data_IF_211225293243
#
_entry.id   IF_211225293243
#
_cell.length_a   1.000
_cell.length_b   1.000
_cell.length_c   1.000
_cell.angle_alpha   90.00
_cell.angle_beta   90.00
_cell.angle_gamma   90.00
#
_symmetry.space_group_name_H-M   'P 1'
#
loop_
_entity.id
_entity.type
_entity.pdbx_description
1 polymer ?
#
# COMPACT_ATOMS: atom_id res chain seq x y z
N UNK A 1 1.09 5.09 -6.92
CA UNK A 1 2.39 5.94 -7.32
C UNK A 1 2.58 6.97 -8.28
N UNK A 2 2.03 8.49 -8.09
CA UNK A 2 2.15 9.22 -9.10
C UNK A 2 3.24 10.37 -8.15
N UNK A 3 4.61 10.34 -8.90
CA UNK A 3 6.03 10.81 -8.54
C UNK A 3 5.72 12.03 -8.21
N UNK A 4 5.37 12.52 -9.31
CA UNK A 4 4.78 14.43 -9.38
C UNK A 4 3.83 14.91 -7.82
N UNK A 5 2.81 14.36 -7.23
CA UNK A 5 1.96 14.17 -6.23
C UNK A 5 3.16 13.93 -4.96
N UNK A 6 3.86 12.66 -5.16
CA UNK A 6 4.98 12.40 -3.73
C UNK A 6 5.70 13.54 -3.79
N UNK A 7 6.33 13.85 -4.59
CA UNK A 7 7.28 15.68 -4.62
C UNK A 7 6.56 16.75 -4.04
N UNK A 8 5.82 16.82 -4.69
CA UNK A 8 4.87 18.02 -4.42
C UNK A 8 4.05 17.56 -3.08
N UNK A 9 4.08 16.73 -2.24
CA UNK A 9 3.88 16.04 -0.73
C UNK A 9 5.35 16.93 0.28
N UNK A 10 6.51 16.12 -0.27
CA UNK A 10 7.56 16.42 0.45
C UNK A 10 8.16 17.57 0.68
N UNK A 11 7.65 18.84 -0.31
CA UNK A 11 8.06 20.24 -0.36
C UNK A 11 7.07 20.74 0.57
N UNK A 12 5.68 20.49 0.94
CA UNK A 12 5.09 21.18 2.25
C UNK A 12 6.05 21.13 3.53
N UNK A 13 5.55 22.18 3.93
CA UNK A 13 6.58 22.55 4.95
C UNK A 13 5.27 22.97 6.12
N UNK A 14 5.46 23.25 7.67
CA UNK A 14 4.95 23.17 8.65
C UNK A 14 3.95 22.41 9.11
N UNK A 15 3.72 21.19 8.75
CA UNK A 15 2.89 20.14 8.99
C UNK A 15 4.01 19.13 9.71
N UNK A 16 2.72 18.86 10.96
CA UNK A 16 3.08 17.94 12.08
C UNK A 16 3.36 16.45 11.25
N UNK A 17 4.42 15.29 12.21
CA UNK A 17 5.30 14.29 11.18
C UNK A 17 3.93 13.58 10.71
N UNK A 18 3.37 13.36 11.69
CA UNK A 18 1.89 12.36 11.09
C UNK A 18 1.51 12.81 10.05
N UNK A 19 0.45 14.36 10.45
CA UNK A 19 -0.28 15.16 9.42
C UNK A 19 0.87 15.15 7.91
N UNK A 20 2.38 14.86 8.24
CA UNK A 20 2.80 14.60 6.79
C UNK A 20 2.84 13.41 5.73
N UNK A 21 2.71 12.55 6.88
CA UNK A 21 2.62 11.33 6.60
C UNK A 21 1.65 10.36 5.65
N UNK A 22 0.20 11.17 6.66
CA UNK A 22 -1.15 11.22 5.80
C UNK A 22 -1.40 11.35 4.43
N UNK A 23 -0.35 12.76 4.26
CA UNK A 23 -0.29 13.83 2.97
C UNK A 23 0.23 13.03 2.09
N UNK A 24 1.42 12.24 2.26
CA UNK A 24 2.65 11.30 1.65
C UNK A 24 1.51 10.07 0.74
N UNK A 25 0.65 9.23 1.47
CA UNK A 25 -0.03 8.09 1.61
C UNK A 25 -1.04 8.98 0.38
N UNK A 26 -1.50 10.04 0.84
CA UNK A 26 -2.65 10.06 -0.50
C UNK A 26 -1.80 10.11 -1.86
N UNK A 27 -1.04 10.65 -1.67
CA UNK A 27 -0.49 11.60 -3.11
C UNK A 27 0.60 10.30 -3.91
N UNK A 28 1.21 9.53 -2.84
CA UNK A 28 1.15 7.85 -3.38
C UNK A 28 0.52 6.99 -4.04
N UNK A 29 -0.96 7.44 -3.58
CA UNK A 29 -2.36 6.44 -3.99
C UNK A 29 -2.97 7.17 -5.20
N UNK A 30 -2.42 8.46 -4.90
CA UNK A 30 -3.31 9.45 -6.44
C UNK A 30 -2.69 9.04 -7.96
N UNK A 31 -3.76 8.45 -8.85
CA UNK A 31 -3.27 8.06 -9.86
C UNK A 31 -3.88 9.85 -11.01
N UNK A 32 -2.95 9.96 -11.89
CA UNK A 32 -3.43 11.39 -12.62
C UNK A 32 -4.70 11.31 -13.45
N UNK A 33 -5.30 10.00 -13.94
CA UNK A 33 -6.23 10.06 -14.69
C UNK A 33 -7.42 9.65 -14.18
N UNK A 34 -7.55 9.50 -13.10
CA UNK A 34 -8.83 9.14 -12.22
C UNK A 34 -9.16 10.13 -11.07
N UNK A 35 -7.67 10.21 -10.53
CA UNK A 35 -7.90 10.86 -9.09
C UNK A 35 -7.25 9.80 -8.42
N UNK A 36 -7.74 10.17 -6.64
CA UNK A 36 -7.26 9.62 -5.51
C UNK A 36 -8.29 8.88 -4.85
N UNK A 37 -8.68 8.02 -4.48
CA UNK A 37 -9.85 7.30 -3.40
C UNK A 37 -9.47 5.87 -2.70
N UNK A 38 -8.79 6.19 -1.31
CA UNK A 38 -8.58 5.46 -0.69
C UNK A 38 -9.80 5.46 0.14
N UNK A 39 -9.65 3.56 0.75
CA UNK A 39 -10.88 3.73 1.70
C UNK A 39 -10.27 4.16 3.21
N UNK A 40 -10.48 4.56 3.91
CA UNK A 40 -10.11 5.09 5.42
C UNK A 40 -9.25 4.19 5.76
N UNK A 41 -10.07 2.87 6.64
CA UNK A 41 -8.92 1.62 6.68
C UNK A 41 -7.85 1.54 5.88
N UNK A 42 -7.56 1.63 4.86
CA UNK A 42 -6.40 1.59 4.35
C UNK A 42 -5.40 2.95 4.53
N UNK A 43 -6.13 4.07 4.31
CA UNK A 43 -5.18 4.98 4.61
C UNK A 43 -4.71 5.07 6.27
N UNK A 44 -5.83 4.18 7.02
CA UNK A 44 -5.06 4.45 8.58
C UNK A 44 -4.02 3.16 8.56
N UNK A 45 -4.18 1.94 8.39
CA UNK A 45 -3.64 0.79 8.25
C UNK A 45 -1.85 1.13 7.59
N UNK A 46 -1.71 2.01 6.32
CA UNK A 46 0.02 2.42 5.63
C UNK A 46 -0.04 3.59 6.56
N UNK A 47 -0.69 4.47 6.86
CA UNK A 47 -0.34 5.47 8.21
C UNK A 47 -0.06 4.85 9.31
N UNK A 48 -0.01 3.91 9.81
CA UNK A 48 0.11 3.66 11.16
C UNK A 48 -0.23 3.96 12.46
N UNK A 49 -1.57 4.53 12.05
CA UNK A 49 -2.73 5.10 12.78
C UNK A 49 -4.11 4.76 13.24
N UNK A 50 -4.80 4.92 14.01
CA UNK A 50 -6.30 4.72 14.04
C UNK A 50 -7.28 5.58 13.44
N UNK A 51 -8.04 5.22 12.93
CA UNK A 51 -8.96 5.67 12.04
C UNK A 51 -9.65 6.92 12.86
N UNK A 52 -9.51 7.48 13.74
CA UNK A 52 -9.60 8.49 14.61
C UNK A 52 -9.11 9.50 14.52
N UNK A 53 -7.35 9.00 14.62
CA UNK A 53 -6.26 10.11 14.48
C UNK A 53 -5.93 10.35 12.80
N UNK A 54 -6.54 9.90 12.30
CA UNK A 54 -6.40 9.84 11.06
C UNK A 54 -7.33 10.52 10.03
N UNK A 55 -8.79 10.65 10.90
CA UNK A 55 -9.56 12.20 10.52
C UNK A 55 -9.35 13.23 11.23
N UNK A 56 -8.43 13.46 12.39
CA UNK A 56 -8.05 14.36 13.13
C UNK A 56 -7.11 15.18 11.95
N UNK A 57 -5.87 14.27 11.55
CA UNK A 57 -5.14 14.63 10.33
C UNK A 57 -5.63 15.26 9.04
N UNK A 58 -6.85 14.07 8.48
CA UNK A 58 -7.47 14.39 7.18
C UNK A 58 -8.52 16.18 7.43
N UNK A 59 -8.92 16.04 8.63
CA UNK A 59 -9.55 17.51 8.84
C UNK A 59 -8.39 18.88 9.15
N UNK A 60 -6.96 18.76 9.91
CA UNK A 60 -6.06 19.34 9.55
C UNK A 60 -5.41 19.86 8.09
N UNK A 61 -5.76 18.69 7.28
CA UNK A 61 -5.24 18.71 5.55
C UNK A 61 -6.28 20.07 4.79
N UNK A 62 -7.58 19.18 5.54
CA UNK A 62 -8.33 20.40 5.18
C UNK A 62 -8.38 21.76 5.18
N UNK A 63 -8.45 21.91 6.39
CA UNK A 63 -8.01 23.74 6.97
C UNK A 63 -6.67 24.10 6.79
N UNK A 64 -5.65 23.17 6.03
CA UNK A 64 -4.38 23.98 5.28
C UNK A 64 -4.86 23.80 3.87
N UNK A 65 -5.80 23.28 3.19
CA UNK A 65 -6.43 23.85 2.10
C UNK A 65 -5.59 22.93 0.91
N UNK A 66 -4.61 21.71 1.58
CA UNK A 66 -3.42 20.59 0.94
C UNK A 66 -4.67 19.62 0.06
N UNK A 67 -5.99 19.33 1.09
CA UNK A 67 -6.83 18.53 0.37
C UNK A 67 -8.40 18.72 0.60
N UNK A 68 -9.50 18.34 -0.57
CA UNK A 68 -10.66 18.20 0.00
C UNK A 68 -11.22 17.20 -0.54
N UNK A 69 -12.17 16.47 0.67
CA UNK A 69 -12.93 15.17 0.41
C UNK A 69 -14.45 15.09 0.01
N UNK A 70 -14.19 14.83 -1.46
CA UNK A 70 -15.61 14.52 -1.95
C UNK A 70 -16.05 13.22 -1.89
N UNK A 71 -17.13 13.58 -1.11
CA UNK A 71 -18.46 12.01 -0.72
C UNK A 71 -19.27 11.77 -1.72
N UNK A 72 -19.69 11.48 -2.34
CA UNK A 72 -20.34 10.65 -3.68
C UNK A 72 -21.69 9.30 -2.66
N UNK A 73 -22.56 9.47 -3.52
CA UNK A 73 -23.65 8.60 -2.68
C UNK A 73 -24.33 8.07 -4.52
N UNK A 74 -24.91 6.89 -4.83
CA UNK A 74 -25.47 6.65 -5.93
C UNK A 74 -26.43 6.81 -5.72
N UNK A 75 -26.82 7.84 -6.70
CA UNK A 75 -28.66 8.71 -6.34
C UNK A 75 -29.72 6.82 -6.72
N UNK A 76 -29.08 6.06 -7.62
CA UNK A 76 -30.35 4.59 -7.92
C UNK A 76 -30.12 3.70 -6.74
N UNK A 77 -28.68 3.42 -6.06
CA UNK A 77 -28.76 2.31 -5.16
C UNK A 77 -28.76 2.67 -3.80
N UNK A 78 -28.70 3.97 -3.64
CA UNK A 78 -28.46 4.68 -1.91
C UNK A 78 -27.10 3.72 -1.36
N UNK A 79 -26.10 3.88 -2.25
CA UNK A 79 -24.84 3.37 -1.81
C UNK A 79 -24.39 4.25 -1.67
N UNK A 80 -22.98 4.86 -0.28
CA UNK A 80 -22.16 5.28 0.01
C UNK A 80 -20.72 4.94 -1.23
N UNK A 81 -20.12 6.07 -1.96
CA UNK A 81 -19.38 5.51 -3.19
C UNK A 81 -17.87 5.58 -2.29
N UNK A 82 -16.46 5.61 -2.89
CA UNK A 82 -15.68 5.48 -2.67
C UNK A 82 -15.37 7.33 -2.40
N UNK A 83 -14.98 7.69 -0.99
CA UNK A 83 -14.68 8.89 -1.22
C UNK A 83 -13.04 9.50 -2.22
N UNK A 84 -14.25 10.95 -2.75
CA UNK A 84 -12.21 11.42 -3.93
C UNK A 84 -11.94 12.21 -2.78
N UNK A 85 -10.72 12.13 -2.67
CA UNK A 85 -9.28 13.18 -2.34
C UNK A 85 -8.87 13.84 -3.42
N UNK A 86 -9.88 15.19 -3.42
CA UNK A 86 -8.77 15.86 -4.31
C UNK A 86 -7.63 16.74 -3.88
N UNK A 87 -6.24 16.38 -4.45
CA UNK A 87 -5.12 17.18 -4.18
C UNK A 87 -4.48 18.45 -4.41
N UNK A 88 -4.55 19.48 -3.34
CA UNK A 88 -3.99 20.63 -3.70
C UNK A 88 -3.23 21.33 -4.81
N UNK A 89 -2.73 20.38 -5.54
CA UNK A 89 -2.28 20.63 -6.85
C UNK A 89 -3.22 20.36 -8.61
N UNK A 90 -4.02 19.61 -8.06
CA UNK A 90 -5.15 18.99 -9.00
C UNK A 90 -6.02 20.10 -9.69
N UNK A 91 -6.15 20.48 -10.90
CA UNK A 91 -7.03 21.51 -11.63
C UNK A 91 -7.99 21.03 -11.29
N UNK A 92 -9.09 21.54 -10.84
CA UNK A 92 -10.54 21.51 -10.08
C UNK A 92 -10.51 21.63 -8.40
N UNK A 93 -9.13 21.61 -7.73
CA UNK A 93 -9.27 21.74 -6.25
C UNK A 93 -10.27 23.36 -6.42
N UNK A 94 -11.02 23.13 -5.19
CA UNK A 94 -12.15 24.43 -5.20
C UNK A 94 -10.74 25.28 -4.42
N UNK A 95 -10.84 26.61 -4.88
CA UNK A 95 -11.05 27.74 -4.47
C UNK A 95 -11.77 28.24 -3.56
N UNK A 96 -11.59 29.24 -2.75
CA UNK A 96 -12.64 29.93 -1.80
C UNK A 96 -13.73 30.96 -2.38
N UNK A 97 -14.66 30.77 -2.20
CA UNK A 97 -15.54 32.12 -2.76
C UNK A 97 -14.91 33.55 -2.64
N UNK A 98 -14.38 34.15 -3.45
CA UNK A 98 -13.87 35.29 -3.29
C UNK A 98 -15.06 36.24 -2.47
N UNK A 99 -14.24 37.30 -1.24
CA UNK A 99 -15.33 37.65 -0.75
C UNK A 99 -15.87 38.80 -1.68
N UNK A 100 -17.44 39.15 -2.16
CA UNK A 100 -17.98 40.10 -2.56
C UNK A 100 -17.34 41.66 -2.26
N UNK A 101 -16.32 42.14 -2.62
CA UNK A 101 -15.61 43.46 -2.37
C UNK A 101 -16.36 43.93 -3.54
N UNK A 102 -18.15 44.59 -3.58
CA UNK A 102 -18.55 45.40 -4.79
C UNK A 102 -19.17 46.15 -4.34
N UNK A 103 -18.54 47.16 -4.20
CA UNK A 103 -19.39 48.82 -3.56
C UNK A 103 -20.11 49.37 -4.23
N UNK A 104 -21.20 49.91 -4.01
CA UNK A 104 -22.01 51.40 -3.88
C UNK A 104 -23.13 51.33 -4.53
N UNK A 105 -24.39 51.87 -4.20
CA UNK A 105 -25.49 52.21 -4.78
C UNK A 105 -26.47 51.97 -5.40
N UNK A 106 -28.25 51.41 -5.24
CA UNK A 106 -28.62 52.68 -5.13
C UNK A 106 -29.97 52.44 -4.38
N UNK A 107 -30.94 53.10 -3.83
CA UNK A 107 -32.57 53.15 -3.43
C UNK A 107 -32.34 52.40 -1.66
N UNK A 108 -33.11 53.06 -1.05
CA UNK A 108 -34.63 53.98 -0.46
C UNK A 108 -35.51 52.71 -0.69
N UNK A 109 -36.47 53.03 0.18
CA UNK A 109 -36.84 53.21 2.00
C UNK A 109 -37.56 52.39 2.07
N UNK A 110 -37.52 52.72 3.86
CA UNK A 110 -39.01 53.19 4.81
C UNK A 110 -38.20 53.22 6.14
N UNK A 111 -38.73 54.54 6.90
CA UNK A 111 -38.58 54.53 8.39
C UNK A 111 -39.66 54.04 9.70
N UNK A 112 -39.08 53.64 10.24
CA UNK A 112 -39.58 53.90 11.97
C UNK A 112 -39.00 53.33 13.15
N UNK A 113 -39.26 53.48 14.28
CA UNK A 113 -38.92 54.87 14.64
C UNK A 113 -38.63 54.97 16.56
N UNK A 114 -37.96 55.58 17.20
CA UNK A 114 -38.12 55.74 18.76
C UNK A 114 -37.20 55.24 19.52
N UNK A 115 -36.06 55.82 19.41
CA UNK A 115 -35.18 56.43 20.87
C UNK A 115 -35.89 57.45 21.53
N UNK A 116 -35.91 57.23 23.44
CA UNK A 116 -35.09 57.50 23.97
C UNK A 116 -34.52 56.56 25.22
N UNK A 117 -33.24 56.47 25.84
CA UNK A 117 -32.22 55.84 27.03
C UNK A 117 -32.68 57.78 27.79
N UNK A 118 -33.05 57.43 28.84
CA UNK A 118 -31.67 57.79 29.82
C UNK A 118 -31.57 56.90 30.99
N UNK A 119 -30.55 56.52 31.42
CA UNK A 119 -29.92 56.47 33.12
C UNK A 119 -30.58 56.56 34.22
N UNK A 120 -30.01 55.50 34.95
CA UNK A 120 -29.82 55.22 36.85
C UNK A 120 -29.37 53.51 36.92
N UNK A 121 -28.91 53.05 37.74
CA UNK A 121 -27.35 54.08 38.50
C UNK A 121 -26.97 53.34 39.41
N UNK A 122 -25.73 53.19 39.68
CA UNK A 122 -24.60 52.63 40.98
C UNK A 122 -24.20 51.25 40.68
N UNK A 123 -23.54 50.62 40.92
CA UNK A 123 -21.98 51.28 41.76
C UNK A 123 -21.43 50.08 41.75
N UNK A 124 -19.75 49.94 41.90
CA UNK A 124 -18.36 50.95 42.21
C UNK A 124 -17.59 49.74 42.34
N UNK A 125 -16.24 50.39 42.62
CA UNK A 125 -15.37 51.78 41.59
C UNK A 125 -14.22 51.14 41.59
N UNK A 126 -13.11 52.13 41.14
CA UNK A 126 -11.73 52.53 41.17
C UNK A 126 -11.05 51.51 39.20
N UNK A 127 -10.26 52.68 39.02
CA UNK A 127 -9.35 53.58 39.15
C UNK A 127 -8.57 54.43 38.27
N UNK A 128 -7.82 54.20 37.42
CA UNK A 128 -7.28 54.96 36.01
C UNK A 128 -5.33 54.32 36.68
N UNK A 129 -4.56 54.86 35.92
CA UNK A 129 -4.19 55.37 34.62
C UNK A 129 -3.37 54.41 33.64
N UNK A 130 -3.14 54.19 32.01
CA UNK A 130 -2.32 54.14 32.04
C UNK A 130 -0.67 55.06 31.73
N UNK A 131 0.27 54.97 31.47
CA UNK A 131 1.16 54.14 30.86
C UNK A 131 2.45 54.04 31.50
N UNK A 132 3.44 52.93 31.24
CA UNK A 132 4.43 52.82 30.07
C UNK A 132 4.52 51.66 29.75
N UNK A 133 5.42 51.13 28.74
CA UNK A 133 5.71 49.78 27.94
C UNK A 133 6.93 48.96 28.83
N UNK A 134 7.00 47.99 28.70
CA UNK A 134 7.57 47.03 29.56
C UNK A 134 9.22 47.10 29.98
N UNK A 135 8.97 46.59 31.44
CA UNK A 135 10.47 47.07 31.84
C UNK A 135 11.44 45.83 31.35
N UNK A 136 12.83 45.47 30.55
CA UNK A 136 13.31 44.65 30.39
C UNK A 136 14.06 43.45 31.54
N UNK A 137 13.51 42.36 32.28
CA UNK A 137 14.39 42.21 33.03
C UNK A 137 15.22 40.79 32.60
N UNK A 138 16.56 41.23 32.06
CA UNK A 138 17.53 40.67 31.55
C UNK A 138 17.53 39.65 30.66
N UNK A 139 17.61 39.52 29.35
CA UNK A 139 17.75 38.38 28.66
C UNK A 139 19.39 37.38 28.86
N UNK A 140 18.88 36.37 29.45
CA UNK A 140 19.89 35.57 30.03
C UNK A 140 20.67 34.63 28.45
N UNK A 141 21.20 35.47 26.97
CA UNK A 141 21.48 34.64 26.24
C UNK A 141 21.63 33.69 26.20
N UNK A 142 21.21 32.65 26.45
CA UNK A 142 21.84 31.14 25.88
C UNK A 142 22.05 30.50 24.79
N UNK A 143 23.23 31.35 24.26
CA UNK A 143 24.10 30.78 23.14
C UNK A 143 24.38 29.58 23.32
N UNK A 144 24.21 28.69 22.41
CA UNK A 144 25.64 27.38 21.91
C UNK A 144 26.06 27.31 20.82
N UNK A 145 26.60 28.63 19.89
CA UNK A 145 27.49 28.84 19.43
C UNK A 145 28.82 28.92 19.97
N UNK A 146 29.15 27.62 20.17
CA UNK A 146 30.31 27.03 21.21
C UNK A 146 30.95 26.87 19.89
N UNK A 147 32.50 27.22 19.10
CA UNK A 147 32.71 26.62 18.22
C UNK A 147 33.74 25.30 18.38
N UNK A 148 33.52 24.15 17.54
CA UNK A 148 34.79 23.19 17.19
C UNK A 148 35.97 22.77 18.37
N UNK A 149 35.07 22.17 19.60
CA UNK A 149 36.29 20.95 20.48
C UNK A 149 36.01 19.70 19.28
N UNK A 150 36.89 19.18 19.10
CA UNK A 150 37.16 17.89 17.96
C UNK A 150 37.28 17.20 19.96
N UNK A 151 36.39 16.80 20.73
CA UNK A 151 36.23 15.34 21.38
C UNK A 151 36.00 14.08 20.24
N UNK A 152 37.36 12.77 20.31
CA UNK A 152 37.16 12.30 19.71
C UNK A 152 36.07 11.34 19.63
N UNK A 153 34.59 11.26 19.57
CA UNK A 153 33.61 10.76 19.75
C UNK A 153 33.92 9.24 19.39
N UNK A 154 34.11 8.64 20.18
CA UNK A 154 35.02 7.03 20.39
C UNK A 154 33.67 6.01 19.58
N UNK A 155 33.62 6.15 18.34
CA UNK A 155 32.32 5.25 18.03
C UNK A 155 30.76 5.16 18.28
N UNK A 156 29.93 5.74 17.31
CA UNK A 156 29.10 4.93 16.44
C UNK A 156 29.25 4.21 15.24
N UNK A 157 30.77 4.98 14.58
CA UNK A 157 31.13 3.81 13.31
C UNK A 157 30.90 2.36 12.93
N UNK A 158 30.88 1.59 14.06
CA UNK A 158 30.86 0.14 13.84
C UNK A 158 29.16 -0.31 13.92
N UNK A 159 28.40 0.63 13.89
CA UNK A 159 27.22 0.15 13.14
C UNK A 159 26.61 0.99 11.92
N UNK A 160 27.35 1.95 11.55
CA UNK A 160 27.30 2.47 9.84
C UNK A 160 28.52 1.86 9.18
N UNK A 161 29.21 1.70 9.95
CA UNK A 161 30.76 1.23 8.95
C UNK A 161 29.89 -0.95 8.65
N UNK A 162 29.27 -0.91 9.55
CA UNK A 162 28.80 -2.74 9.15
C UNK A 162 27.53 -2.38 8.71
N UNK A 163 26.36 -1.67 8.59
CA UNK A 163 25.68 -1.71 7.74
C UNK A 163 25.69 -1.08 6.28
N UNK A 164 26.92 0.03 6.21
CA UNK A 164 27.45 -0.15 4.94
C UNK A 164 28.82 -1.50 4.44
N UNK A 165 28.76 -2.29 5.25
CA UNK A 165 29.76 -2.96 4.64
C UNK A 165 28.35 -4.27 4.38
N UNK A 166 27.49 -4.30 5.50
CA UNK A 166 26.95 -5.40 4.46
C UNK A 166 25.67 -5.06 3.23
N UNK A 167 25.97 -3.66 3.02
CA UNK A 167 25.41 -3.68 1.56
C UNK A 167 26.21 -3.52 0.24
N UNK A 168 27.66 -3.32 0.76
CA UNK A 168 28.50 -3.57 0.02
C UNK A 168 29.03 -4.82 -0.16
N UNK A 169 28.75 -5.75 0.52
CA UNK A 169 29.01 -7.32 0.68
C UNK A 169 27.51 -7.79 -0.20
N UNK A 170 26.59 -7.29 0.31
CA UNK A 170 25.18 -7.68 -0.76
C UNK A 170 25.62 -7.18 -2.50
N UNK A 171 26.31 -6.12 -2.76
CA UNK A 171 26.21 -5.49 -3.97
C UNK A 171 27.42 -6.32 -4.53
N UNK A 172 28.79 -6.99 -4.26
CA UNK A 172 29.41 -7.97 -4.67
C UNK A 172 28.83 -8.95 -4.73
N UNK A 173 27.36 -10.25 -3.85
CA UNK A 173 27.07 -10.94 -4.22
C UNK A 173 26.52 -11.26 -5.46
N UNK A 174 25.87 -9.56 -5.65
CA UNK A 174 24.55 -9.74 -6.77
C UNK A 174 25.46 -9.69 -8.09
N UNK A 175 26.73 -8.96 -8.10
CA UNK A 175 27.48 -8.87 -9.12
C UNK A 175 27.80 -10.01 -9.48
N UNK A 176 28.16 -10.86 -8.93
CA UNK A 176 28.85 -12.16 -8.94
C UNK A 176 27.41 -13.38 -9.20
N UNK A 177 26.32 -13.19 -8.93
CA UNK A 177 25.28 -13.43 -9.13
C UNK A 177 24.89 -13.22 -10.64
N UNK A 178 25.35 -11.87 -11.07
CA UNK A 178 25.06 -11.64 -12.84
C UNK A 178 25.94 -12.58 -13.11
N UNK A 179 27.06 -12.62 -12.97
CA UNK A 179 28.46 -12.58 -13.61
C UNK A 179 28.12 -14.62 -13.98
N UNK A 180 27.22 -14.95 -12.51
CA UNK A 180 26.82 -16.62 -12.69
C UNK A 180 25.80 -17.01 -13.91
N UNK A 181 25.06 -15.54 -14.15
CA UNK A 181 23.89 -15.80 -15.08
C UNK A 181 24.66 -15.60 -16.48
N UNK A 182 25.67 -14.94 -16.75
CA UNK A 182 26.45 -14.40 -17.50
C UNK A 182 25.76 -13.10 -18.36
N UNK A 183 25.25 -12.45 -17.58
CA UNK A 183 24.33 -11.12 -17.67
C UNK A 183 25.74 -9.72 -17.33
N UNK A 184 25.70 -9.12 -18.00
CA UNK A 184 27.01 -7.74 -18.33
C UNK A 184 26.60 -6.62 -17.07
N UNK A 185 26.99 -6.40 -16.03
CA UNK A 185 26.33 -5.47 -14.84
C UNK A 185 26.59 -3.91 -16.16
N UNK A 186 27.06 -3.65 -16.80
CA UNK A 186 27.15 -2.47 -17.42
C UNK A 186 25.76 -2.55 -18.52
N UNK A 187 25.00 -3.55 -18.60
CA UNK A 187 24.00 -3.37 -19.93
C UNK A 187 22.85 -4.26 -19.49
N UNK A 188 22.33 -4.49 -18.47
CA UNK A 188 21.62 -4.96 -17.37
C UNK A 188 19.98 -5.33 -18.23
N UNK A 189 19.52 -6.15 -18.54
CA UNK A 189 18.03 -5.78 -19.15
C UNK A 189 16.96 -5.22 -18.15
N UNK A 190 16.07 -4.93 -18.70
CA UNK A 190 15.40 -3.82 -17.48
C UNK A 190 14.51 -4.34 -16.32
N UNK A 191 14.48 -5.73 -16.17
CA UNK A 191 14.28 -6.91 -15.02
C UNK A 191 15.24 -6.98 -13.67
N UNK A 192 16.06 -6.62 -14.46
CA UNK A 192 17.28 -6.87 -14.07
C UNK A 192 18.00 -5.18 -12.97
N UNK A 193 17.52 -4.23 -13.61
CA UNK A 193 17.95 -3.13 -13.28
C UNK A 193 17.09 -2.61 -11.96
N UNK A 194 18.05 -1.76 -11.11
CA UNK A 194 17.76 -0.92 -9.60
C UNK A 194 17.15 -1.79 -8.77
N UNK A 195 16.56 -1.54 -7.82
CA UNK A 195 15.97 -1.81 -6.50
C UNK A 195 15.45 -2.86 -6.52
N UNK A 196 14.37 -3.29 -7.42
CA UNK A 196 13.31 -4.72 -7.50
C UNK A 196 13.96 -6.01 -7.62
N UNK A 197 14.61 -6.16 -8.40
CA UNK A 197 15.22 -7.31 -8.70
C UNK A 197 16.29 -7.47 -7.24
N UNK A 198 17.12 -6.73 -6.59
CA UNK A 198 17.68 -7.04 -5.35
C UNK A 198 17.19 -7.76 -4.47
N UNK A 199 16.21 -6.76 -3.84
CA UNK A 199 14.68 -7.03 -3.51
C UNK A 199 14.24 -8.54 -3.44
N UNK A 200 14.58 -8.69 -4.60
CA UNK A 200 13.30 -10.31 -5.30
C UNK A 200 14.84 -11.22 -4.70
N UNK A 201 15.95 -11.29 -4.82
CA UNK A 201 17.56 -11.61 -4.35
C UNK A 201 17.19 -11.93 -3.20
N UNK A 202 17.38 -10.87 -2.27
CA UNK A 202 17.20 -11.27 -0.57
C UNK A 202 16.44 -12.18 -0.13
N UNK A 203 15.32 -12.14 -1.11
CA UNK A 203 14.20 -13.24 -0.43
C UNK A 203 14.05 -14.47 -1.19
N UNK A 204 15.40 -14.82 -1.19
CA UNK A 204 15.47 -16.24 -1.50
C UNK A 204 16.54 -16.74 -0.38
N UNK A 205 17.08 -15.35 0.62
CA UNK A 205 17.89 -15.92 1.46
C UNK A 205 16.77 -15.75 2.72
N UNK A 206 15.63 -14.97 2.83
CA UNK A 206 15.19 -14.44 3.67
C UNK A 206 13.83 -16.01 4.03
N UNK A 207 12.96 -15.96 2.84
CA UNK A 207 11.77 -16.46 2.78
C UNK A 207 12.34 -18.06 2.13
N UNK A 208 13.38 -18.51 1.80
CA UNK A 208 13.73 -20.02 1.62
C UNK A 208 15.39 -20.46 2.13
N UNK A 209 15.93 -19.46 3.45
CA UNK A 209 16.73 -20.03 3.78
C UNK A 209 18.44 -19.89 3.40
N UNK A 210 18.08 -20.07 1.79
CA UNK A 210 19.36 -19.98 1.29
C UNK A 210 20.55 -19.19 1.19
N UNK A 211 21.53 -20.18 1.25
CA UNK A 211 23.10 -19.56 1.55
C UNK A 211 23.06 -18.69 -0.02
N UNK A 212 24.44 -17.50 0.60
CA UNK A 212 24.76 -16.70 -1.01
C UNK A 212 25.12 -17.85 -2.18
N UNK A 213 26.01 -18.90 -1.59
CA UNK A 213 26.89 -19.64 -2.19
C UNK A 213 25.86 -20.57 -2.88
N UNK A 214 25.04 -20.85 -2.42
CA UNK A 214 24.54 -22.03 -3.19
C UNK A 214 23.10 -21.12 -4.10
N UNK A 215 22.87 -20.03 -3.58
CA UNK A 215 22.08 -19.21 -4.84
C UNK A 215 22.92 -19.09 -5.89
N UNK A 216 24.17 -19.36 -6.03
CA UNK A 216 25.27 -18.79 -7.21
C UNK A 216 25.60 -20.52 -7.52
N UNK A 217 25.67 -21.21 -6.96
CA UNK A 217 25.34 -22.80 -7.39
C UNK A 217 24.68 -22.74 -8.19
N UNK A 218 23.09 -22.41 -7.78
CA UNK A 218 21.74 -23.00 -8.29
C UNK A 218 22.05 -22.58 -9.51
N UNK A 219 22.27 -20.78 -9.56
CA UNK A 219 22.42 -20.02 -11.00
C UNK A 219 22.93 -20.18 -11.96
N UNK A 220 24.18 -21.17 -11.25
CA UNK A 220 25.16 -22.07 -12.88
C UNK A 220 24.35 -23.35 -13.11
N UNK A 221 23.92 -24.33 -12.35
CA UNK A 221 22.87 -25.31 -12.56
C UNK A 221 21.53 -24.82 -13.99
N UNK A 222 21.37 -23.82 -13.45
CA UNK A 222 20.11 -23.19 -14.51
C UNK A 222 20.77 -22.74 -15.84
N UNK A 223 21.72 -22.24 -15.75
CA UNK A 223 22.54 -21.84 -17.12
C UNK A 223 23.12 -23.20 -17.87
N UNK A 224 23.51 -23.95 -17.02
CA UNK A 224 23.81 -25.51 -17.80
C UNK A 224 22.48 -26.07 -18.46
N UNK A 225 21.58 -25.73 -17.86
CA UNK A 225 20.43 -26.64 -18.80
C UNK A 225 19.33 -25.43 -19.09
N UNK A 226 19.59 -24.01 -19.08
CA UNK A 226 19.27 -23.36 -20.03
C UNK A 226 20.09 -22.15 -20.57
N UNK A 227 20.40 -22.07 -21.77
CA UNK A 227 21.43 -21.39 -22.22
C UNK A 227 21.33 -19.92 -22.95
N UNK A 228 19.94 -20.00 -22.77
CA UNK A 228 19.48 -18.46 -22.47
C UNK A 228 19.60 -17.64 -21.58
N UNK A 229 19.82 -16.54 -20.99
CA UNK A 229 20.29 -15.81 -19.40
C UNK A 229 18.62 -15.49 -19.71
N UNK A 230 18.29 -15.24 -17.73
CA UNK A 230 17.26 -15.39 -17.57
C UNK A 230 16.59 -13.92 -17.43
N UNK A 231 15.28 -13.55 -17.87
CA UNK A 231 14.67 -12.71 -18.37
C UNK A 231 14.75 -11.58 -17.19
N UNK A 232 14.47 -12.19 -15.62
CA UNK A 232 14.67 -11.04 -14.38
C UNK A 232 14.88 -12.53 -13.47
N UNK A 233 15.00 -11.95 -12.20
CA UNK A 233 15.32 -13.25 -11.11
C UNK A 233 14.20 -13.82 -10.87
N UNK A 234 12.74 -14.05 -11.09
CA UNK A 234 11.79 -14.62 -10.64
C UNK A 234 11.32 -15.85 -11.69
N UNK A 235 12.41 -15.52 -13.05
CA UNK A 235 12.98 -17.02 -13.99
C UNK A 235 13.35 -17.87 -12.67
N UNK A 236 14.02 -17.67 -11.83
CA UNK A 236 14.73 -18.58 -11.01
C UNK A 236 14.04 -18.93 -9.30
N UNK A 237 13.07 -18.53 -9.58
CA UNK A 237 11.88 -18.73 -8.54
C UNK A 237 12.08 -20.52 -7.82
N UNK A 238 11.91 -21.17 -9.28
CA UNK A 238 11.61 -22.47 -9.15
C UNK A 238 13.06 -23.53 -9.05
N UNK A 239 14.15 -22.75 -9.53
CA UNK A 239 15.25 -23.21 -9.35
C UNK A 239 15.66 -23.14 -7.92
N UNK A 240 15.43 -22.07 -6.70
CA UNK A 240 15.66 -21.85 -5.79
C UNK A 240 15.23 -22.59 -4.97
N UNK A 241 13.68 -22.48 -5.19
CA UNK A 241 12.32 -23.37 -4.29
C UNK A 241 13.01 -25.03 -4.20
N UNK A 242 13.63 -25.50 -5.14
CA UNK A 242 13.95 -27.07 -5.88
C UNK A 242 15.56 -27.09 -4.73
N UNK A 243 16.45 -25.80 -4.79
CA UNK A 243 17.90 -25.73 -4.00
C UNK A 243 17.55 -25.94 -2.95
N UNK A 244 15.96 -24.90 -2.07
CA UNK A 244 16.32 -24.96 -0.94
C UNK A 244 15.43 -26.77 -0.23
N UNK A 245 14.40 -27.13 -1.15
CA UNK A 245 13.57 -28.29 -0.59
C UNK A 245 14.77 -29.62 -0.80
N UNK A 246 16.08 -28.95 -1.69
CA UNK A 246 17.61 -30.44 -1.70
C UNK A 246 18.51 -30.28 -0.06
N UNK A 247 18.25 -28.67 0.36
CA UNK A 247 19.02 -28.19 1.31
C UNK A 247 18.49 -28.83 2.60
N UNK A 248 17.10 -28.95 2.78
CA UNK A 248 16.49 -29.49 4.17
C UNK A 248 17.47 -30.44 4.12
N UNK A 249 17.77 -31.10 5.44
CA UNK A 249 18.11 -32.41 6.22
C UNK A 249 17.10 -33.40 5.98
N UNK A 250 17.96 -34.44 5.61
CA UNK A 250 17.54 -35.80 4.84
C UNK A 250 16.34 -36.43 5.81
N UNK A 251 15.36 -35.98 6.34
CA UNK A 251 14.21 -37.15 6.74
C UNK A 251 13.69 -38.36 6.02
N UNK A 252 14.32 -39.32 6.00
CA UNK A 252 14.12 -40.65 5.34
C UNK A 252 13.01 -40.30 4.00
N UNK A 253 13.95 -40.60 2.66
CA UNK A 253 13.67 -40.64 1.26
C UNK A 253 14.77 -41.26 1.37
N UNK A 254 13.95 -43.30 1.14
CA UNK A 254 14.60 -44.63 0.44
C UNK A 254 13.97 -44.32 -0.80
N UNK A 255 15.22 -45.28 -1.55
CA UNK A 255 15.61 -45.06 -3.19
C UNK A 255 14.49 -45.35 -3.68
N UNK A 256 13.63 -43.96 -4.85
CA UNK A 256 12.86 -44.34 -5.81
C UNK A 256 13.09 -43.77 -6.92
N UNK A 257 14.34 -43.71 -7.56
CA UNK A 257 14.64 -43.06 -8.77
C UNK A 257 14.29 -43.90 -10.09
N UNK A 258 13.11 -43.63 -10.72
CA UNK A 258 12.63 -44.04 -11.91
C UNK A 258 11.35 -43.48 -12.50
N UNK A 259 11.16 -42.38 -12.87
CA UNK A 259 10.06 -42.56 -14.11
C UNK A 259 10.25 -40.64 -14.78
N UNK A 260 9.91 -40.68 -15.98
CA UNK A 260 9.33 -39.28 -16.82
C UNK A 260 8.09 -38.48 -16.29
N UNK A 261 8.20 -37.08 -16.81
CA UNK A 261 6.99 -36.25 -16.79
C UNK A 261 6.16 -36.76 -17.51
N UNK A 262 5.29 -36.21 -17.37
CA UNK A 262 4.36 -34.87 -17.19
C UNK A 262 3.12 -35.03 -16.07
N UNK A 263 3.15 -34.52 -15.03
CA UNK A 263 1.85 -34.28 -14.34
C UNK A 263 1.85 -32.85 -12.68
N UNK A 264 1.99 -31.69 -13.00
CA UNK A 264 1.73 -30.94 -12.22
C UNK A 264 0.89 -30.91 -11.48
N UNK A 265 0.77 -31.87 -9.83
CA UNK A 265 0.28 -32.15 -9.11
C UNK A 265 0.77 -30.48 -8.15
N UNK A 266 -0.09 -29.73 -7.65
CA UNK A 266 -0.31 -28.81 -6.46
C UNK A 266 -0.61 -29.46 -5.21
N UNK A 267 0.02 -28.98 -4.23
CA UNK A 267 -0.12 -29.56 -2.78
C UNK A 267 -1.93 -29.47 -2.19
N UNK A 268 -2.11 -30.27 -1.23
CA UNK A 268 -3.42 -30.77 -1.21
C UNK A 268 -3.42 -29.73 0.33
N UNK A 269 -3.90 -28.83 0.10
CA UNK A 269 -4.89 -27.52 0.70
C UNK A 269 -6.44 -27.58 0.23
N UNK A 270 -6.67 -28.63 1.01
CA UNK A 270 -8.19 -29.49 1.12
C UNK A 270 -9.24 -29.07 -0.10
N UNK A 271 -9.08 -29.87 -1.09
CA UNK A 271 -9.85 -30.19 -2.08
C UNK A 271 -10.32 -31.25 -1.73
N UNK A 272 -11.59 -30.88 -1.89
CA UNK A 272 -12.73 -32.52 -1.99
C UNK A 272 -12.57 -32.97 -3.40
N UNK A 273 -12.00 -34.30 -3.48
CA UNK A 273 -12.17 -35.21 -4.63
C UNK A 273 -12.67 -34.57 -5.42
N UNK A 274 -12.62 -34.92 -7.02
CA UNK A 274 -13.67 -34.85 -8.17
C UNK A 274 -14.53 -35.63 -8.15
N UNK A 275 -14.52 -36.77 -7.46
CA UNK A 275 -15.66 -37.49 -7.05
C UNK A 275 -16.27 -37.18 -5.72
N UNK A 276 -15.73 -36.24 -4.81
CA UNK A 276 -16.39 -36.30 -3.43
C UNK A 276 -17.54 -34.81 -4.00
N UNK A 277 -16.58 -34.16 -5.12
CA UNK A 277 -17.13 -32.98 -5.82
C UNK A 277 -18.37 -33.67 -6.56
N UNK A 278 -18.46 -34.67 -7.42
CA UNK A 278 -19.42 -35.34 -8.01
C UNK A 278 -20.82 -35.79 -7.55
N UNK A 279 -19.85 -36.30 -6.05
CA UNK A 279 -21.32 -37.00 -5.34
C UNK A 279 -21.96 -35.85 -4.40
N UNK A 280 -21.46 -35.15 -4.31
CA UNK A 280 -21.92 -33.43 -3.48
C UNK A 280 -23.08 -32.85 -4.66
N UNK A 281 -22.75 -32.58 -5.61
CA UNK A 281 -23.84 -32.04 -6.63
C UNK A 281 -24.57 -33.31 -7.25
N UNK A 282 -24.35 -34.60 -6.94
CA UNK A 282 -25.24 -35.51 -7.42
C UNK A 282 -27.17 -35.38 -6.66
N UNK A 283 -25.81 -35.17 -4.91
CA UNK A 283 -27.12 -35.14 -3.99
C UNK A 283 -28.33 -33.43 -4.33
N UNK A 284 -27.39 -32.48 -4.82
CA UNK A 284 -28.31 -31.13 -5.01
C UNK A 284 -28.78 -31.84 -6.08
N UNK A 285 -28.75 -32.41 -7.14
CA UNK A 285 -29.30 -32.37 -8.12
C UNK A 285 -30.80 -33.53 -7.80
N UNK A 286 -29.72 -34.29 -7.07
CA UNK A 286 -31.56 -35.25 -6.71
C UNK A 286 -32.26 -34.88 -5.61
N UNK A 287 -31.81 -34.11 -4.50
CA UNK A 287 -33.04 -33.18 -3.79
C UNK A 287 -33.83 -32.38 -4.79
N UNK A 288 -34.83 -31.96 -4.05
CA UNK A 288 -35.73 -31.03 -4.49
C UNK A 288 -35.15 -29.21 -4.18
N UNK A 289 -34.03 -29.25 -3.55
CA UNK A 289 -33.29 -27.78 -3.01
C UNK A 289 -33.17 -26.76 -4.43
N UNK A 290 -33.10 -26.08 -4.54
CA UNK A 290 -32.98 -24.82 -5.52
C UNK A 290 -31.71 -25.05 -6.13
N UNK A 291 -31.62 -25.16 -7.57
CA UNK A 291 -30.61 -25.39 -8.87
C UNK A 291 -30.56 -24.37 -9.76
N UNK A 292 -29.38 -23.10 -9.60
CA UNK A 292 -29.26 -22.58 -10.53
C UNK A 292 -28.59 -22.97 -11.68
N UNK A 293 -29.30 -22.41 -12.51
CA UNK A 293 -28.95 -23.14 -14.10
C UNK A 293 -27.58 -23.06 -14.62
N UNK A 294 -26.58 -22.43 -13.84
CA UNK A 294 -25.04 -22.59 -14.17
C UNK A 294 -24.23 -23.47 -13.23
N UNK A 295 -24.74 -23.87 -12.49
CA UNK A 295 -24.06 -24.17 -11.00
C UNK A 295 -23.20 -25.82 -11.10
N UNK A 296 -23.64 -26.47 -12.58
CA UNK A 296 -23.14 -27.50 -12.80
C UNK A 296 -22.13 -27.34 -14.14
N UNK A 297 -21.34 -27.48 -14.59
CA UNK A 297 -20.61 -27.51 -15.43
C UNK A 297 -20.56 -29.27 -15.80
N UNK A 298 -20.42 -28.67 -17.34
CA UNK A 298 -20.74 -29.85 -18.69
C UNK A 298 -19.38 -30.88 -17.99
N UNK A 299 -18.32 -30.82 -17.53
CA UNK A 299 -17.15 -31.89 -16.97
C UNK A 299 -18.08 -32.45 -15.59
N UNK A 300 -18.86 -31.63 -14.82
CA UNK A 300 -19.22 -32.07 -13.36
C UNK A 300 -20.06 -32.98 -13.89
N UNK A 301 -20.86 -32.53 -15.08
CA UNK A 301 -22.49 -33.64 -15.01
C UNK A 301 -22.13 -34.93 -16.01
N UNK A 302 -21.00 -34.81 -16.81
CA UNK A 302 -20.33 -35.94 -17.59
C UNK A 302 -19.52 -36.56 -16.46
N UNK A 303 -19.00 -36.59 -15.29
CA UNK A 303 -18.86 -37.20 -14.14
C UNK A 303 -19.37 -37.72 -13.14
N UNK A 304 -20.70 -37.24 -13.40
CA UNK A 304 -22.08 -37.68 -12.25
C UNK A 304 -22.48 -38.69 -13.30
N UNK A 305 -22.69 -38.36 -14.50
CA UNK A 305 -23.08 -39.71 -15.17
C UNK A 305 -22.28 -40.75 -15.43
N UNK A 306 -21.51 -40.36 -15.58
CA UNK A 306 -20.39 -41.84 -15.96
C UNK A 306 -19.71 -42.57 -14.64
N UNK A 307 -20.46 -41.74 -13.33
CA UNK A 307 -20.48 -42.70 -12.32
C UNK A 307 -21.70 -43.59 -11.53
N UNK A 308 -22.76 -42.98 -12.87
CA UNK A 308 -23.98 -43.52 -12.33
C UNK A 308 -25.07 -42.83 -11.07
N UNK A 309 -24.28 -41.94 -10.98
CA UNK A 309 -24.78 -40.47 -9.73
C UNK A 309 -26.23 -39.91 -9.64
N UNK A 310 -26.66 -39.85 -10.61
CA UNK A 310 -27.65 -38.84 -11.49
C UNK A 310 -28.06 -39.50 -12.96
N UNK A 311 -29.47 -39.29 -13.46
CA UNK A 311 -29.83 -39.68 -14.54
C UNK A 311 -30.08 -38.83 -15.85
N UNK A 312 -29.80 -39.12 -16.95
CA UNK A 312 -30.03 -37.72 -17.89
C UNK A 312 -31.29 -37.45 -17.64
N UNK A 313 -32.50 -37.67 -17.43
CA UNK A 313 -33.70 -37.46 -16.78
C UNK A 313 -33.73 -36.23 -15.87
N UNK A 314 -33.24 -36.88 -15.00
CA UNK A 314 -32.86 -36.37 -12.79
C UNK A 314 -32.69 -34.61 -13.52
N UNK A 315 -31.29 -34.40 -15.00
CA UNK A 315 -30.62 -33.46 -15.04
C UNK A 315 -31.33 -32.81 -15.81
N UNK A 316 -32.26 -33.62 -16.98
CA UNK A 316 -33.01 -32.42 -17.80
C UNK A 316 -34.34 -31.76 -16.94
N UNK A 317 -34.96 -32.38 -15.87
CA UNK A 317 -36.37 -32.30 -15.07
C UNK A 317 -35.73 -30.73 -14.29
N UNK A 318 -34.09 -30.49 -13.86
CA UNK A 318 -34.08 -29.79 -13.06
C UNK A 318 -33.08 -28.76 -13.96
N UNK A 319 -33.37 -28.72 -15.28
CA UNK A 319 -32.86 -27.35 -16.05
C UNK A 319 -31.64 -27.52 -16.80
N UNK A 320 -30.96 -28.80 -16.48
CA UNK A 320 -29.43 -28.66 -16.63
C UNK A 320 -29.33 -29.48 -17.93
N UNK A 321 -29.07 -28.91 -19.40
CA UNK A 321 -28.64 -29.22 -20.64
C UNK A 321 -27.19 -29.55 -20.56
#
# INVERSE_FOLDING_TARGET
MSHRATNWAIQQRGLKPATKIVLWFLCDRHNPDFGCFPTQARLADDAEMSISALNEHLARLEELRLIHRVRTHDPRTHKRQATRYILGFEEGFPQEPTPETGDGFDGTDDEQDGDPTPDSGHGAISGFLAKPSPDFAQSHLRNPETNLVREPLSKPVKEEEGAQARDADFDRFFAELLGALGLDPTDLPGWWQGLPPRLHVRRWTDDLGLSEDRILETAAETRRTHPAPPDGPKALDRAMERAAQRAAPAATSDASNQKAKPGRKLDEGTRASPDELAAFYADLVNSDRFLPGSTISNTMRDAMLARGLVTPERLRQRGVR
#
